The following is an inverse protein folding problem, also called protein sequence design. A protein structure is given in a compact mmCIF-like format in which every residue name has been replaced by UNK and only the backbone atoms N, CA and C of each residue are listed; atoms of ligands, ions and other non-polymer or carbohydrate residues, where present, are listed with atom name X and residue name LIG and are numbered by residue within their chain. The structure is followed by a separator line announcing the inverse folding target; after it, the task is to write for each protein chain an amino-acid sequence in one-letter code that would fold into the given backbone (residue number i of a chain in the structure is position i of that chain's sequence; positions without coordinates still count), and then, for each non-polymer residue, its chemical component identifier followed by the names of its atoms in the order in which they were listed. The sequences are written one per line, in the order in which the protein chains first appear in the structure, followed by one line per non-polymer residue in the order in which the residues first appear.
data_IF_741791529273
#
_entry.id   IF_741791529273
#
_cell.length_a   1.000
_cell.length_b   1.000
_cell.length_c   1.000
_cell.angle_alpha   90.00
_cell.angle_beta   90.00
_cell.angle_gamma   90.00
#
_symmetry.space_group_name_H-M   'P 1'
#
loop_
_entity.id
_entity.type
_entity.pdbx_description
1 polymer ?
#
# COMPACT_ATOMS: atom_id res chain seq x y z
N UNK A 1 2.96 -21.93 -12.82
CA UNK A 1 2.14 -21.19 -11.40
C UNK A 1 1.61 -20.14 -12.09
N UNK A 2 0.42 -19.80 -12.29
CA UNK A 2 -0.25 -18.91 -12.83
C UNK A 2 0.45 -17.86 -11.30
N UNK A 3 0.69 -16.40 -12.12
CA UNK A 3 1.24 -15.83 -11.15
C UNK A 3 0.19 -14.92 -9.92
N UNK A 4 -1.41 -15.50 -10.44
CA UNK A 4 -1.98 -15.00 -8.86
C UNK A 4 -2.01 -16.24 -8.08
N UNK A 5 -1.89 -17.15 -8.41
CA UNK A 5 -1.64 -18.35 -7.07
C UNK A 5 -0.51 -18.20 -6.58
N UNK A 6 0.66 -17.86 -7.78
CA UNK A 6 2.13 -17.67 -6.66
C UNK A 6 2.09 -16.44 -5.73
N UNK A 7 1.18 -15.32 -6.24
CA UNK A 7 0.82 -14.05 -5.23
C UNK A 7 0.14 -14.45 -3.87
N UNK A 8 -0.67 -15.10 -4.17
CA UNK A 8 -1.58 -16.01 -3.06
C UNK A 8 -0.76 -16.44 -1.87
N UNK A 9 0.33 -17.34 -2.88
CA UNK A 9 0.69 -18.68 -1.91
C UNK A 9 2.09 -17.51 -0.92
N UNK A 10 2.48 -17.04 -1.65
CA UNK A 10 3.48 -15.86 -0.81
C UNK A 10 2.76 -14.95 -0.22
N UNK A 11 1.86 -14.51 -0.47
CA UNK A 11 1.23 -13.75 0.78
C UNK A 11 -0.04 -14.89 2.03
N UNK A 12 0.38 -15.93 1.77
CA UNK A 12 0.37 -16.97 3.47
C UNK A 12 1.42 -16.92 4.05
N UNK A 13 2.86 -16.42 4.09
CA UNK A 13 3.89 -16.19 4.03
C UNK A 13 3.96 -15.00 5.04
N UNK A 14 4.63 -15.19 5.95
CA UNK A 14 4.52 -13.74 7.06
C UNK A 14 5.17 -12.91 6.38
N UNK A 15 6.43 -13.16 5.38
CA UNK A 15 7.09 -12.24 4.48
C UNK A 15 6.33 -11.62 3.52
N UNK A 16 5.42 -12.29 2.85
CA UNK A 16 4.60 -11.76 1.68
C UNK A 16 3.29 -10.91 2.50
N UNK A 17 2.45 -11.05 4.15
CA UNK A 17 2.23 -10.12 4.15
C UNK A 17 2.30 -8.93 5.06
N UNK A 18 4.01 -8.88 5.28
CA UNK A 18 4.66 -7.46 5.35
C UNK A 18 5.02 -6.71 4.32
N UNK A 19 5.54 -7.99 3.06
CA UNK A 19 5.70 -6.79 1.46
C UNK A 19 4.61 -5.83 1.36
N UNK A 20 3.08 -6.84 1.89
CA UNK A 20 1.86 -6.32 1.62
C UNK A 20 1.24 -5.07 2.27
N UNK A 21 1.88 -5.73 3.29
CA UNK A 21 1.42 -4.00 4.37
C UNK A 21 2.55 -3.05 4.16
N UNK A 22 3.83 -2.92 3.71
CA UNK A 22 4.49 -1.93 3.09
C UNK A 22 3.98 -1.07 2.02
N UNK A 23 3.70 -2.03 1.31
CA UNK A 23 3.03 -1.34 -0.26
C UNK A 23 1.77 -0.42 0.16
N UNK A 24 0.57 -1.13 1.01
CA UNK A 24 -0.29 0.17 1.47
C UNK A 24 -0.03 1.22 2.48
N UNK A 25 1.12 1.29 3.32
CA UNK A 25 1.80 1.71 3.93
C UNK A 25 2.32 3.32 2.80
N UNK A 26 2.79 2.73 1.87
CA UNK A 26 3.32 3.82 0.80
C UNK A 26 2.75 4.80 -0.09
N UNK A 27 1.29 3.76 -0.26
CA UNK A 27 0.09 4.20 -0.85
C UNK A 27 -0.39 5.08 0.20
N UNK A 28 -0.78 4.79 1.32
CA UNK A 28 -1.31 5.60 2.15
C UNK A 28 -0.68 6.88 2.64
N UNK A 29 0.66 6.53 2.45
CA UNK A 29 1.56 7.70 2.62
C UNK A 29 1.60 9.14 1.50
N UNK A 30 1.27 8.39 0.03
CA UNK A 30 1.13 9.22 -0.66
C UNK A 30 -0.16 9.95 -1.02
N UNK A 31 -0.87 9.18 -0.39
CA UNK A 31 -2.21 9.86 -0.60
C UNK A 31 -2.55 10.74 0.19
N UNK A 32 -1.99 10.63 1.82
CA UNK A 32 -1.57 11.67 2.44
C UNK A 32 -0.62 13.16 2.34
N UNK A 33 -0.07 12.72 1.13
CA UNK A 33 1.00 13.90 0.98
C UNK A 33 0.43 14.54 -0.48
N UNK A 34 -0.93 14.01 -1.36
CA UNK A 34 -1.61 14.69 -2.38
C UNK A 34 -2.53 14.87 -2.12
N UNK A 35 -3.13 14.29 -1.00
CA UNK A 35 -4.27 15.16 -0.36
C UNK A 35 -4.10 15.67 1.03
N UNK A 36 -3.00 16.16 1.04
CA UNK A 36 -2.44 16.80 2.47
C UNK A 36 -3.84 18.23 1.91
N UNK A 37 -3.96 18.66 3.48
CA UNK A 37 -5.39 19.99 3.34
C UNK A 37 -4.02 21.02 3.07
N UNK A 38 -3.96 21.71 1.52
CA UNK A 38 -3.22 22.72 1.20
C UNK A 38 -3.62 23.70 2.34
N UNK A 39 -2.72 24.61 2.76
CA UNK A 39 -3.24 25.60 3.60
C UNK A 39 -3.72 27.17 2.89
N UNK A 40 -4.32 26.42 1.68
CA UNK A 40 -5.00 27.80 1.09
C UNK A 40 -6.17 26.94 0.49
N UNK A 41 -7.03 25.96 1.42
CA UNK A 41 -8.00 25.25 0.86
C UNK A 41 -8.93 26.25 1.74
N UNK A 42 -8.95 26.55 2.66
CA UNK A 42 -9.84 27.25 3.44
C UNK A 42 -10.37 29.13 3.16
N UNK A 43 -10.45 28.99 2.24
CA UNK A 43 -10.63 30.41 1.52
C UNK A 43 -12.17 30.33 0.84
#
# INVERSE_FOLDING_TARGET
MGFILDLTETLKTPGGVVGLLVIIGLVVLLLKWVFAPHPDDEK
#
